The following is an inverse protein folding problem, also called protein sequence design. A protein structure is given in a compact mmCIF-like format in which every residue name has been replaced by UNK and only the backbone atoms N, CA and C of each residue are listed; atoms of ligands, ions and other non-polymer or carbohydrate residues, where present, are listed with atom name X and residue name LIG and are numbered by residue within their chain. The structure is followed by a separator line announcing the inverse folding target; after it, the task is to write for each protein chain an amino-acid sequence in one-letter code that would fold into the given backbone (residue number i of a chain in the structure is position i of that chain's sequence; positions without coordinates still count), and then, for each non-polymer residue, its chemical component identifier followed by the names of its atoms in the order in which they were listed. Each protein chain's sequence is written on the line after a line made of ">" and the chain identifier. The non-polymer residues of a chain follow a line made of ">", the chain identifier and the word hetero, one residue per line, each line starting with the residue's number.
data_IF_379229741071
#
_entry.id   IF_379229741071
#
_cell.length_a   1.000
_cell.length_b   1.000
_cell.length_c   1.000
_cell.angle_alpha   90.00
_cell.angle_beta   90.00
_cell.angle_gamma   90.00
#
_symmetry.space_group_name_H-M   'P 1'
#
loop_
_entity.id
_entity.type
_entity.pdbx_description
1 polymer ?
#
# COMPACT_ATOMS: atom_id res chain seq x y z
N UNK A 1 5.74 8.06 20.08
CA UNK A 1 4.40 7.97 19.88
C UNK A 1 4.09 9.17 19.59
N UNK A 2 3.44 10.41 19.01
CA UNK A 2 3.05 11.64 19.14
C UNK A 2 1.99 12.12 18.85
N UNK A 3 0.90 11.92 19.85
CA UNK A 3 -0.68 12.25 19.50
C UNK A 3 -0.96 13.44 18.63
N UNK A 4 -1.85 12.84 17.65
CA UNK A 4 -2.54 14.05 16.25
C UNK A 4 -3.08 14.95 16.97
N UNK A 5 -3.07 16.23 17.10
CA UNK A 5 -3.56 17.39 17.25
C UNK A 5 -4.57 17.80 15.78
N UNK A 6 -3.36 18.21 15.05
CA UNK A 6 -4.52 18.53 13.78
C UNK A 6 -3.47 18.08 12.21
N UNK A 7 -4.27 16.92 11.59
CA UNK A 7 -3.80 15.94 10.81
C UNK A 7 -2.41 16.91 9.87
N UNK A 8 -3.04 18.33 8.87
CA UNK A 8 -2.11 18.60 8.12
C UNK A 8 -0.99 18.81 8.96
N UNK A 9 -0.84 19.98 9.52
CA UNK A 9 0.48 20.19 10.13
C UNK A 9 1.26 19.25 10.85
N UNK A 10 0.38 18.47 11.47
CA UNK A 10 1.24 17.41 12.28
C UNK A 10 1.85 16.20 11.45
N UNK A 11 1.25 15.76 10.04
CA UNK A 11 1.73 15.01 9.20
C UNK A 11 2.67 15.28 8.37
N UNK A 12 2.64 17.00 8.14
CA UNK A 12 3.94 17.84 7.45
C UNK A 12 4.91 17.79 7.88
N UNK A 13 5.01 18.39 9.38
CA UNK A 13 5.80 18.17 10.63
C UNK A 13 6.32 16.77 10.55
N UNK A 14 6.11 15.97 10.67
CA UNK A 14 6.64 14.65 11.03
C UNK A 14 7.27 13.92 9.40
N UNK A 15 7.22 14.55 8.17
CA UNK A 15 7.66 14.47 6.92
C UNK A 15 8.70 15.20 7.07
N UNK A 16 9.23 16.41 7.70
CA UNK A 16 10.12 17.51 7.58
C UNK A 16 10.96 16.82 8.58
N UNK A 17 10.30 16.63 9.76
CA UNK A 17 11.79 16.30 10.92
C UNK A 17 11.77 14.73 11.00
N UNK A 18 11.66 13.96 9.99
CA UNK A 18 12.19 12.69 9.51
C UNK A 18 13.56 12.65 9.02
N UNK A 19 14.39 12.02 9.69
CA UNK A 19 15.57 12.27 9.32
C UNK A 19 15.91 10.50 8.23
N UNK A 20 15.33 9.66 8.11
CA UNK A 20 15.58 8.50 7.61
C UNK A 20 15.67 9.28 5.87
N UNK A 21 16.18 8.46 5.46
CA UNK A 21 16.38 8.97 4.32
C UNK A 21 15.34 8.44 2.82
N UNK A 22 14.32 7.15 3.70
CA UNK A 22 13.75 5.96 3.21
C UNK A 22 12.34 6.43 4.38
N UNK A 23 10.86 6.70 3.40
CA UNK A 23 9.85 6.33 4.68
C UNK A 23 9.35 5.37 4.45
N UNK A 24 8.24 4.21 4.86
CA UNK A 24 7.24 3.28 3.81
C UNK A 24 6.18 3.87 5.00
N UNK A 25 4.85 4.25 4.06
CA UNK A 25 3.77 4.38 4.32
C UNK A 25 3.20 3.01 4.61
N UNK A 26 2.21 2.75 6.20
CA UNK A 26 1.65 1.54 6.38
C UNK A 26 0.24 1.99 6.71
N UNK A 27 -0.48 2.10 6.75
CA UNK A 27 -2.03 1.99 7.33
C UNK A 27 -2.44 0.48 8.51
N UNK A 28 -3.63 0.85 9.53
CA UNK A 28 -3.23 -0.11 10.35
C UNK A 28 -4.08 -1.53 10.04
N UNK A 29 -5.01 -1.30 8.39
CA UNK A 29 -5.23 -2.33 7.85
C UNK A 29 -4.22 -2.88 6.94
N UNK A 30 -3.29 -2.58 6.71
CA UNK A 30 -2.52 -3.21 5.90
C UNK A 30 -1.64 -4.70 7.12
N UNK A 31 -1.33 -5.85 5.97
CA UNK A 31 -1.09 -6.80 6.46
C UNK A 31 0.17 -7.62 5.82
N UNK A 32 1.25 -7.95 6.39
CA UNK A 32 2.21 -8.70 6.07
C UNK A 32 1.52 -10.03 5.78
N UNK A 33 1.82 -10.50 5.10
CA UNK A 33 1.23 -12.36 5.15
C UNK A 33 2.50 -13.27 4.49
N UNK A 34 3.49 -12.27 3.88
CA UNK A 34 5.01 -12.94 3.73
C UNK A 34 5.85 -12.37 4.73
N UNK A 35 6.61 -13.21 4.84
CA UNK A 35 8.34 -13.05 5.67
C UNK A 35 8.76 -12.32 4.66
N UNK A 36 9.06 -10.88 4.32
CA UNK A 36 10.15 -9.80 4.06
C UNK A 36 11.57 -10.42 3.61
N UNK A 37 11.88 -11.10 2.37
CA UNK A 37 13.01 -11.77 1.88
C UNK A 37 14.51 -10.56 2.16
N UNK A 38 13.79 -9.40 2.24
CA UNK A 38 15.32 -8.66 1.79
C UNK A 38 15.45 -7.60 3.33
N UNK A 39 16.84 -7.04 3.54
CA UNK A 39 17.21 -6.26 4.38
C UNK A 39 16.91 -4.90 4.01
N UNK A 40 16.03 -3.70 4.63
CA UNK A 40 16.11 -2.26 4.57
C UNK A 40 17.23 -1.87 3.78
N UNK A 41 18.56 -2.33 4.15
CA UNK A 41 19.63 -1.95 2.80
C UNK A 41 19.39 -2.81 1.63
N UNK A 42 18.90 -3.64 1.13
CA UNK A 42 18.70 -4.25 0.03
C UNK A 42 17.80 -3.85 -0.70
N UNK A 43 16.45 -3.24 -0.14
CA UNK A 43 15.00 -2.18 -0.70
C UNK A 43 15.95 -0.75 -0.53
N UNK A 44 16.64 -0.05 -0.40
CA UNK A 44 17.44 0.91 -0.34
C UNK A 44 18.49 1.06 -1.51
N UNK A 45 19.18 0.03 -2.35
CA UNK A 45 19.85 -0.69 -3.48
C UNK A 45 18.82 -0.56 -4.48
N UNK A 46 17.95 -1.06 -4.43
CA UNK A 46 17.22 -1.21 -5.22
C UNK A 46 16.00 0.28 -5.88
N UNK A 47 16.12 1.23 -5.03
CA UNK A 47 15.60 2.93 -4.96
C UNK A 47 17.02 3.87 -5.71
N UNK A 48 16.81 3.46 -7.36
CA UNK A 48 17.88 4.26 -8.05
C UNK A 48 17.36 4.94 -8.41
N UNK A 49 18.38 6.15 -8.82
CA UNK A 49 17.68 7.57 -9.54
C UNK A 49 16.40 7.43 -10.15
N UNK A 50 16.14 6.74 -10.96
CA UNK A 50 14.80 6.65 -11.77
C UNK A 50 14.06 6.51 -10.83
N UNK A 51 13.83 5.15 -9.91
CA UNK A 51 13.07 4.71 -9.28
C UNK A 51 11.99 5.93 -8.12
N UNK A 52 10.53 5.83 -8.10
CA UNK A 52 9.98 6.29 -7.90
C UNK A 52 9.36 6.40 -6.18
N UNK A 53 9.46 4.89 -6.40
CA UNK A 53 8.97 3.97 -5.38
C UNK A 53 8.84 2.74 -5.47
N UNK A 54 9.50 1.67 -4.23
CA UNK A 54 9.35 0.48 -3.96
C UNK A 54 8.04 0.03 -3.23
N UNK A 55 6.96 -1.10 -3.63
CA UNK A 55 5.88 -1.53 -3.55
C UNK A 55 6.23 -2.79 -2.44
N UNK A 56 5.25 -3.08 -1.67
CA UNK A 56 5.44 -4.27 -0.67
C UNK A 56 4.24 -5.16 -1.27
N UNK A 57 3.34 -4.23 -1.41
CA UNK A 57 1.58 -4.54 -2.36
C UNK A 57 1.82 -5.43 -3.55
N UNK A 58 2.90 -4.79 -4.41
CA UNK A 58 2.54 -4.95 -5.54
C UNK A 58 3.50 -6.27 -5.94
N UNK A 59 2.81 -7.18 -7.32
CA UNK A 59 3.91 -7.90 -7.41
C UNK A 59 3.33 -8.72 -9.01
N UNK A 60 3.93 -9.39 -9.22
CA UNK A 60 3.66 -10.21 -11.15
C UNK A 60 2.14 -11.51 -10.56
N UNK A 61 1.89 -11.45 -8.76
CA UNK A 61 0.53 -12.20 -8.40
C UNK A 61 -0.13 -10.77 -8.23
N UNK A 62 -0.37 -9.77 -8.67
CA UNK A 62 -1.39 -9.06 -8.22
C UNK A 62 -2.08 -8.43 -9.31
N UNK A 63 -2.64 -9.25 -9.97
CA UNK A 63 -3.61 -9.05 -11.59
C UNK A 63 -4.85 -8.68 -11.62
N UNK A 64 -5.27 -8.35 -10.78
CA UNK A 64 -6.69 -7.67 -9.87
C UNK A 64 -6.53 -6.39 -9.43
N UNK A 65 -6.76 -5.28 -10.68
CA UNK A 65 -5.85 -3.92 -10.56
C UNK A 65 -7.14 -2.62 -10.22
N UNK A 66 -8.16 -3.43 -10.55
CA UNK A 66 -9.30 -2.76 -10.38
C UNK A 66 -10.75 -2.81 -9.24
N UNK A 67 -10.19 -2.29 -8.02
CA UNK A 67 -11.26 -3.54 -6.59
C UNK A 67 -12.71 -2.72 -6.99
N UNK A 68 -13.06 -1.88 -8.09
CA UNK A 68 -14.31 -1.48 -8.20
C UNK A 68 -15.29 -2.58 -9.56
N UNK A 69 -14.14 -3.55 -10.16
CA UNK A 69 -14.51 -4.54 -11.22
C UNK A 69 -13.44 -5.64 -10.78
N UNK A 70 -13.79 -6.82 -10.21
CA UNK A 70 -12.97 -7.74 -9.84
C UNK A 70 -12.75 -8.84 -10.82
N UNK A 71 -13.92 -8.73 -11.96
CA UNK A 71 -13.49 -9.63 -13.06
C UNK A 71 -12.17 -9.04 -14.18
N UNK A 72 -11.60 -7.74 -13.85
CA UNK A 72 -10.78 -6.83 -14.57
C UNK A 72 -9.54 -7.50 -14.53
N UNK A 73 -9.00 -8.54 -14.86
CA UNK A 73 -7.75 -8.87 -14.68
C UNK A 73 -6.80 -8.27 -15.70
N UNK A 74 -5.22 -7.83 -15.21
CA UNK A 74 -4.35 -7.26 -15.56
C UNK A 74 -3.32 -7.69 -15.25
N UNK A 75 -2.29 -8.10 -16.19
CA UNK A 75 -1.09 -8.62 -16.39
C UNK A 75 0.08 -7.31 -16.39
N UNK A 76 1.10 -7.44 -15.52
CA UNK A 76 1.96 -6.84 -15.94
C UNK A 76 2.66 -7.12 -16.90
N UNK A 77 2.29 -6.48 -18.35
CA UNK A 77 3.15 -6.08 -19.60
C UNK A 77 4.31 -6.71 -20.23
N UNK A 78 4.83 -5.04 -19.51
CA UNK A 78 6.63 -4.87 -19.70
C UNK A 78 7.23 -4.71 -18.53
N UNK A 79 8.41 -5.30 -18.18
CA UNK A 79 8.89 -5.35 -16.84
C UNK A 79 10.00 -5.83 -17.30
N UNK A 80 11.21 -4.98 -16.23
CA UNK A 80 12.57 -6.14 -16.24
C UNK A 80 12.73 -7.06 -15.03
N UNK A 81 13.21 -7.96 -14.71
CA UNK A 81 12.97 -8.62 -13.48
C UNK A 81 14.49 -9.14 -13.19
N UNK A 82 14.66 -9.62 -11.73
CA UNK A 82 15.90 -10.37 -11.19
C UNK A 82 15.44 -11.42 -10.43
N UNK A 83 16.05 -12.73 -10.22
CA UNK A 83 15.17 -13.23 -9.02
C UNK A 83 14.46 -12.96 -7.99
N UNK A 84 14.61 -11.77 -7.36
CA UNK A 84 13.95 -11.02 -5.97
C UNK A 84 12.71 -10.17 -7.01
N UNK A 85 13.45 -8.84 -7.43
CA UNK A 85 12.00 -8.28 -8.02
C UNK A 85 11.80 -8.00 -9.35
N UNK A 86 11.09 -7.71 -9.61
CA UNK A 86 10.55 -6.95 -11.06
C UNK A 86 10.18 -5.22 -10.73
N UNK A 87 10.81 -4.52 -11.84
CA UNK A 87 10.83 -3.10 -12.04
C UNK A 87 9.87 -2.71 -13.70
N UNK A 88 9.27 -1.50 -13.56
CA UNK A 88 8.74 -0.90 -14.71
C UNK A 88 8.03 0.10 -14.51
N UNK A 89 7.82 0.98 -15.37
CA UNK A 89 7.71 2.34 -15.52
C UNK A 89 6.17 2.45 -15.61
N UNK A 90 6.29 3.19 -14.44
CA UNK A 90 4.39 3.45 -14.05
C UNK A 90 4.09 4.23 -15.01
N UNK A 91 4.87 5.35 -15.55
CA UNK A 91 4.16 5.98 -16.40
C UNK A 91 3.19 5.88 -17.74
N UNK A 92 3.50 4.42 -18.15
CA UNK A 92 2.84 3.48 -18.94
C UNK A 92 2.00 2.93 -19.04
N UNK A 93 1.46 3.09 -17.87
CA UNK A 93 0.51 2.78 -17.15
C UNK A 93 -0.93 3.82 -16.45
N UNK A 94 -2.22 3.36 -16.79
CA UNK A 94 -3.33 4.17 -16.43
C UNK A 94 -3.28 4.06 -15.11
N UNK A 95 -3.21 5.68 -14.60
CA UNK A 95 -3.36 5.84 -12.91
C UNK A 95 -4.60 5.25 -12.31
N UNK A 96 -5.66 4.64 -13.00
CA UNK A 96 -6.97 3.78 -12.65
C UNK A 96 -6.50 2.16 -12.08
N UNK A 97 -5.31 2.23 -12.06
CA UNK A 97 -4.41 0.75 -12.20
C UNK A 97 -3.62 0.77 -11.26
N UNK A 98 -2.99 -0.07 -10.60
CA UNK A 98 -2.23 0.10 -9.28
C UNK A 98 -0.85 -0.07 -9.86
N UNK A 99 -0.38 -0.54 -11.18
CA UNK A 99 0.96 -0.36 -11.76
C UNK A 99 1.14 0.81 -11.97
N UNK A 100 0.20 1.43 -12.46
CA UNK A 100 0.47 3.12 -12.62
C UNK A 100 -0.21 4.27 -11.81
N UNK A 101 -0.29 3.55 -10.09
CA UNK A 101 -0.82 4.34 -8.91
C UNK A 101 0.61 4.36 -8.01
N UNK A 102 1.45 5.34 -7.94
CA UNK A 102 2.90 4.68 -7.75
C UNK A 102 2.64 5.45 -6.08
N UNK A 103 1.84 6.28 -5.15
CA UNK A 103 1.53 6.95 -4.23
C UNK A 103 0.56 5.94 -3.95
N UNK A 104 0.61 5.16 -2.62
CA UNK A 104 -0.15 4.69 -1.62
C UNK A 104 0.63 4.65 -0.34
N UNK A 105 -0.65 4.59 0.82
CA UNK A 105 0.20 3.81 2.10
C UNK A 105 -0.10 2.51 2.64
N UNK A 106 -0.72 2.06 1.47
CA UNK A 106 -0.70 0.88 1.68
C UNK A 106 0.85 -0.07 1.60
N UNK A 107 2.03 0.03 1.94
CA UNK A 107 2.99 -0.73 1.97
C UNK A 107 3.97 0.04 0.44
N UNK A 108 3.76 1.30 0.34
CA UNK A 108 4.87 1.70 -0.68
C UNK A 108 6.23 2.57 0.44
N UNK A 109 7.63 2.51 -0.19
CA UNK A 109 8.72 3.28 0.33
C UNK A 109 8.99 4.34 -0.79
N UNK A 110 9.46 5.56 -0.38
CA UNK A 110 9.20 6.58 -0.70
C UNK A 110 10.77 7.03 -0.15
N UNK A 111 11.76 8.07 -0.77
CA UNK A 111 12.55 9.03 -0.69
C UNK A 111 11.35 10.01 0.00
N UNK A 112 12.15 10.10 1.91
CA UNK A 112 11.49 10.92 2.50
C UNK A 112 11.86 12.28 2.03
N UNK A 113 12.70 13.04 1.16
CA UNK A 113 12.41 14.20 0.68
C UNK A 113 11.70 14.60 -0.49
N UNK A 114 11.92 13.39 -1.22
CA UNK A 114 10.83 13.75 -2.52
C UNK A 114 9.03 13.62 -1.87
N UNK A 115 8.45 13.24 -1.11
CA UNK A 115 7.41 12.92 -0.82
C UNK A 115 7.32 14.00 0.08
N UNK A 116 8.18 14.69 1.05
CA UNK A 116 7.79 15.76 1.80
C UNK A 116 7.81 17.29 0.67
N UNK A 117 8.65 17.35 -0.20
CA UNK A 117 8.29 18.05 -0.98
C UNK A 117 6.62 18.30 -1.69
N UNK A 118 6.45 17.09 -2.46
CA UNK A 118 5.68 17.00 -3.11
C UNK A 118 4.08 17.50 -2.26
N UNK A 119 4.16 16.52 -1.19
CA UNK A 119 3.34 17.09 0.34
C UNK A 119 2.97 18.64 0.92
N UNK A 120 4.11 19.49 0.59
CA UNK A 120 4.06 21.14 0.80
C UNK A 120 3.73 21.23 -0.52
N UNK A 121 3.70 21.07 -1.33
CA UNK A 121 3.69 21.75 -2.85
C UNK A 121 1.78 21.56 -3.12
N UNK A 122 0.96 21.15 -2.46
CA UNK A 122 -0.27 20.88 -3.07
C UNK A 122 -1.14 20.91 -1.64
N UNK A 123 -2.16 21.39 -1.65
CA UNK A 123 -3.35 21.14 -0.81
C UNK A 123 -4.01 19.74 -0.26
N UNK A 124 -4.17 19.63 1.10
CA UNK A 124 -5.06 18.49 1.21
C UNK A 124 -6.07 18.74 2.68
N UNK A 125 -6.71 18.41 3.20
CA UNK A 125 -7.43 18.34 4.21
C UNK A 125 -7.31 17.26 5.43
N UNK A 126 -7.03 15.70 4.81
CA UNK A 126 -6.98 14.67 5.16
C UNK A 126 -6.13 13.19 4.36
N UNK A 127 -5.78 12.84 4.82
CA UNK A 127 -4.97 11.37 4.32
C UNK A 127 -5.29 10.89 2.78
N UNK A 128 -6.28 10.32 3.16
CA UNK A 128 -6.94 9.69 1.83
C UNK A 128 -7.03 10.79 0.80
N UNK A 129 -7.45 12.05 1.10
CA UNK A 129 -7.14 13.07 -0.03
C UNK A 129 -5.61 13.38 -0.44
N UNK A 130 -4.75 13.23 0.66
CA UNK A 130 -3.57 13.99 0.32
C UNK A 130 -2.86 12.60 -0.65
N UNK A 131 -3.05 11.55 -0.68
CA UNK A 131 -2.74 10.59 -1.55
C UNK A 131 -3.53 10.67 -3.06
N UNK A 132 -4.64 10.74 -3.31
CA UNK A 132 -5.11 11.19 -4.44
C UNK A 132 -4.83 12.51 -5.18
N UNK A 133 -4.36 13.62 -4.51
CA UNK A 133 -3.95 14.37 -4.61
C UNK A 133 -2.69 14.35 -5.42
N UNK A 134 -1.42 14.13 -4.79
CA UNK A 134 -0.24 13.46 -4.82
C UNK A 134 -0.44 12.55 -6.07
N UNK A 135 -0.89 11.42 -6.13
CA UNK A 135 -1.17 10.02 -7.33
C UNK A 135 -1.70 11.39 -8.64
N UNK A 136 -2.85 11.96 -8.32
CA UNK A 136 -3.00 12.94 -9.63
C UNK A 136 -1.66 13.81 -10.00
N UNK A 137 -0.98 14.72 -9.32
CA UNK A 137 0.22 15.58 -9.64
C UNK A 137 1.29 14.77 -9.89
N UNK A 138 1.92 13.69 -8.85
CA UNK A 138 3.22 13.54 -9.18
C UNK A 138 4.18 12.60 -10.63
N UNK A 139 3.16 12.46 -11.56
CA UNK A 139 3.19 12.35 -12.90
C UNK A 139 4.19 13.13 -13.87
N UNK A 140 4.05 14.55 -13.14
CA UNK A 140 4.34 15.28 -14.09
C UNK A 140 5.27 16.44 -12.92
N UNK A 141 5.17 15.67 -11.92
CA UNK A 141 6.46 16.45 -11.02
C UNK A 141 7.46 16.17 -10.16
N UNK A 142 7.92 14.65 -10.96
CA UNK A 142 9.23 13.87 -10.99
C UNK A 142 10.13 13.18 -12.25
N UNK A 143 10.78 13.03 -12.46
CA UNK A 143 11.31 12.53 -13.66
C UNK A 143 11.58 11.06 -13.18
N UNK A 144 11.46 10.56 -12.38
CA UNK A 144 11.29 9.36 -11.33
C UNK A 144 10.36 8.45 -12.44
N UNK A 145 10.45 7.30 -13.28
CA UNK A 145 9.71 6.84 -13.49
C UNK A 145 9.65 5.04 -13.55
N UNK A 146 10.19 4.59 -13.01
CA UNK A 146 10.44 3.26 -12.87
C UNK A 146 9.48 3.51 -10.92
N UNK A 147 9.16 2.28 -11.08
CA UNK A 147 8.40 1.48 -10.08
C UNK A 147 9.29 0.20 -9.70
N UNK A 148 9.84 0.01 -8.55
CA UNK A 148 10.18 -1.48 -7.98
C UNK A 148 9.04 -2.30 -7.05
N UNK A 149 8.94 -3.37 -7.26
CA UNK A 149 8.33 -4.70 -5.79
C UNK A 149 8.95 -5.93 -5.91
N UNK A 150 8.84 -6.64 -4.82
CA UNK A 150 9.37 -8.01 -5.20
C UNK A 150 8.57 -8.94 -6.30
N UNK A 151 8.73 -9.82 -6.83
CA UNK A 151 8.12 -10.89 -7.93
C UNK A 151 6.67 -10.78 -7.32
N UNK A 152 6.51 -11.43 -5.90
CA UNK A 152 5.34 -11.44 -5.11
C UNK A 152 5.08 -10.66 -4.43
N UNK A 153 3.79 -10.21 -4.46
CA UNK A 153 3.70 -8.88 -3.19
C UNK A 153 3.80 -9.96 -1.80
N UNK A 154 4.31 -9.35 -0.55
CA UNK A 154 4.03 -9.63 0.67
C UNK A 154 3.29 -9.14 1.53
N UNK A 155 2.29 -7.69 1.13
CA UNK A 155 1.40 -7.26 1.89
C UNK A 155 0.26 -7.10 0.61
N UNK A 156 -1.37 -7.00 1.80
CA UNK A 156 -2.01 -6.43 1.15
C UNK A 156 -3.07 -5.86 2.17
N UNK A 157 -3.60 -4.68 2.16
CA UNK A 157 -4.58 -4.26 2.90
C UNK A 157 -6.20 -4.84 3.42
N UNK A 158 -6.88 -4.72 4.10
CA UNK A 158 -7.81 -5.35 4.63
C UNK A 158 -8.99 -4.07 5.43
N UNK A 159 -9.33 -3.14 4.62
CA UNK A 159 -10.32 -2.21 5.22
C UNK A 159 -11.51 -2.92 5.66
N UNK A 160 -11.37 -3.51 6.78
CA UNK A 160 -12.31 -3.86 7.59
C UNK A 160 -12.95 -3.13 9.14
N UNK A 161 -12.34 -2.07 9.04
CA UNK A 161 -13.04 -1.22 9.68
C UNK A 161 -13.63 0.17 8.68
N UNK A 162 -14.71 0.38 9.30
CA UNK A 162 -15.99 1.43 8.54
C UNK A 162 -15.18 2.72 9.31
N UNK A 163 -14.39 3.46 10.04
CA UNK A 163 -14.14 3.97 10.47
C UNK A 163 -14.18 5.02 9.82
N UNK A 164 -14.15 5.83 8.40
CA UNK A 164 -13.84 6.69 7.71
C UNK A 164 -15.48 7.45 7.36
N UNK A 165 -15.30 8.60 7.23
CA UNK A 165 -16.35 9.22 7.10
C UNK A 165 -16.13 10.06 5.75
N UNK A 166 -16.34 9.68 4.02
CA UNK A 166 -17.48 8.70 3.76
C UNK A 166 -17.10 6.91 4.16
N UNK A 167 -17.71 6.28 4.65
CA UNK A 167 -17.15 4.90 4.66
C UNK A 167 -16.47 4.50 3.02
N UNK A 168 -15.64 4.33 2.97
CA UNK A 168 -15.11 2.91 1.90
C UNK A 168 -15.83 2.10 1.60
N UNK A 169 -16.13 2.28 0.12
CA UNK A 169 -17.10 1.44 -0.57
C UNK A 169 -16.14 -0.32 -0.92
N UNK A 170 -14.83 -0.45 -0.21
CA UNK A 170 -14.07 -1.63 0.48
C UNK A 170 -14.57 -2.30 1.49
N UNK A 171 -15.18 -1.15 2.52
CA UNK A 171 -14.77 -1.26 4.25
C UNK A 171 -16.48 -2.06 4.17
N UNK A 172 -17.52 -1.79 3.08
CA UNK A 172 -19.13 -2.17 3.23
C UNK A 172 -18.94 -3.68 3.23
N UNK A 173 -17.97 -4.65 2.80
CA UNK A 173 -18.03 -5.48 2.29
C UNK A 173 -17.29 -6.83 3.23
N UNK A 174 -17.71 -6.30 4.34
CA UNK A 174 -16.73 -7.19 5.27
C UNK A 174 -17.86 -7.73 6.21
N UNK A 175 -18.14 -8.98 7.06
CA UNK A 175 -18.93 -9.05 7.41
C UNK A 175 -18.41 -9.04 9.30
N UNK A 176 -16.92 -7.88 9.64
CA UNK A 176 -16.79 -8.36 10.57
C UNK A 176 -17.07 -6.73 11.32
N UNK A 177 -18.01 -6.13 12.27
CA UNK A 177 -17.84 -5.44 13.11
C UNK A 177 -16.67 -5.15 14.25
N UNK A 178 -16.16 -3.70 14.51
CA UNK A 178 -15.08 -3.73 15.39
C UNK A 178 -15.04 -4.35 16.00
N UNK A 179 -16.53 -4.63 17.09
CA UNK A 179 -16.37 -5.16 18.54
C UNK A 179 -16.61 -7.02 18.02
N UNK A 180 -16.84 -7.52 17.20
CA UNK A 180 -16.77 -8.83 16.49
C UNK A 180 -15.08 -9.03 16.53
N UNK A 181 -13.88 -8.35 16.07
CA UNK A 181 -12.88 -7.97 15.97
C UNK A 181 -12.13 -8.24 17.35
N UNK A 182 -12.62 -7.70 18.40
CA UNK A 182 -12.29 -7.37 19.30
C UNK A 182 -12.99 -7.95 20.37
N UNK A 183 -13.82 -8.61 20.09
CA UNK A 183 -14.36 -10.03 20.94
C UNK A 183 -13.54 -10.95 20.45
N UNK A 184 -13.39 -11.11 19.19
CA UNK A 184 -11.90 -12.38 18.54
C UNK A 184 -10.46 -12.36 19.19
N UNK A 185 -10.48 -10.98 19.47
CA UNK A 185 -8.95 -10.99 19.93
C UNK A 185 -9.05 -10.89 21.59
N UNK A 186 -10.04 -10.88 22.12
CA UNK A 186 -10.55 -11.08 23.79
C UNK A 186 -10.45 -12.90 23.92
N UNK A 187 -10.91 -13.85 22.75
CA UNK A 187 -10.60 -15.02 22.95
C UNK A 187 -9.88 -15.98 22.53
N UNK A 188 -8.67 -14.57 21.92
CA UNK A 188 -7.19 -15.76 21.58
C UNK A 188 -7.34 -15.83 20.42
N UNK A 189 -8.41 -15.39 19.41
CA UNK A 189 -8.40 -15.39 18.44
C UNK A 189 -7.50 -14.79 17.34
N UNK A 190 -6.74 -15.05 16.57
CA UNK A 190 -5.98 -14.32 15.67
C UNK A 190 -5.96 -14.81 14.04
N UNK A 191 -5.85 -13.68 13.33
CA UNK A 191 -5.99 -13.89 11.88
C UNK A 191 -4.80 -14.52 11.78
N UNK A 192 -5.50 -16.10 10.79
CA UNK A 192 -4.63 -16.96 10.28
C UNK A 192 -3.68 -16.50 8.85
N UNK A 193 -2.87 -16.20 9.32
CA UNK A 193 -1.79 -15.68 7.77
C UNK A 193 -1.68 -16.52 7.04
N UNK A 194 -0.85 -17.73 7.70
CA UNK A 194 -0.88 -19.12 6.60
C UNK A 194 -2.21 -19.55 5.85
N UNK A 195 -3.33 -19.55 6.29
CA UNK A 195 -4.39 -19.82 5.22
C UNK A 195 -4.77 -18.66 4.54
N UNK A 196 -4.35 -17.72 5.07
CA UNK A 196 -4.81 -16.03 4.21
C UNK A 196 -3.66 -16.46 3.07
N UNK A 197 -2.52 -16.69 2.96
CA UNK A 197 -1.34 -16.84 1.94
C UNK A 197 -1.98 -17.49 0.66
N UNK A 198 -2.33 -18.65 0.79
CA UNK A 198 -3.36 -19.22 -0.38
C UNK A 198 -3.83 -18.32 -1.49
N UNK A 199 -4.99 -17.58 -0.51
CA UNK A 199 -5.88 -17.16 -0.84
C UNK A 199 -5.54 -15.76 -1.33
N UNK A 200 -5.05 -15.01 -0.95
CA UNK A 200 -4.31 -13.94 -1.83
C UNK A 200 -3.32 -13.61 -2.27
N UNK A 201 -3.40 -14.68 -3.33
CA UNK A 201 -1.88 -14.80 -4.40
C UNK A 201 -2.13 -13.45 -5.84
N UNK A 202 -3.87 -13.32 -5.66
CA UNK A 202 -4.03 -12.59 -7.15
C UNK A 202 -4.28 -10.93 -6.16
N UNK A 203 -4.73 -10.86 -5.72
CA UNK A 203 -5.44 -9.48 -5.10
C UNK A 203 -4.59 -8.26 -4.00
N UNK A 204 -4.59 -7.21 -4.77
CA UNK A 204 -3.91 -6.14 -3.96
C UNK A 204 -4.37 -5.83 -2.68
N UNK A 205 -5.49 -5.44 -2.77
CA UNK A 205 -6.40 -5.47 -1.81
C UNK A 205 -7.95 -6.36 -1.47
N UNK A 206 -7.95 -6.71 -0.71
CA UNK A 206 -9.26 -8.12 0.01
C UNK A 206 -10.95 -7.49 -0.31
N UNK A 207 -11.11 -7.96 -1.90
CA UNK A 207 -12.45 -8.23 -1.94
C UNK A 207 -13.63 -8.83 -2.00
N UNK A 208 -14.71 -8.31 -1.82
CA UNK A 208 -16.11 -9.14 -1.39
C UNK A 208 -16.43 -10.97 -0.87
N UNK A 209 -15.18 -11.61 -1.56
CA UNK A 209 -15.52 -12.80 -1.60
C UNK A 209 -14.38 -13.39 -0.36
N UNK A 210 -13.77 -12.39 0.37
CA UNK A 210 -12.53 -12.77 1.07
C UNK A 210 -13.23 -12.44 2.49
N UNK A 211 -13.09 -14.41 3.14
CA UNK A 211 -13.27 -13.88 4.80
C UNK A 211 -12.13 -14.39 5.53
N UNK A 212 -11.77 -13.14 6.76
CA UNK A 212 -10.71 -13.13 7.44
C UNK A 212 -10.86 -14.51 8.14
N UNK A 213 -9.54 -15.27 8.42
CA UNK A 213 -9.52 -16.77 8.82
C UNK A 213 -8.47 -16.38 10.12
N UNK A 214 -9.61 -17.01 11.25
CA UNK A 214 -8.51 -16.56 12.56
C UNK A 214 -8.04 -18.35 12.91
N UNK A 215 -7.41 -18.33 13.64
CA UNK A 215 -6.62 -19.53 14.14
C UNK A 215 -6.83 -19.33 15.67
N UNK A 216 -6.75 -19.98 17.06
CA UNK A 216 -6.78 -19.78 18.37
C UNK A 216 -5.05 -19.99 18.54
N UNK A 217 -4.52 -19.18 19.64
CA UNK A 217 -3.60 -19.13 19.71
C UNK A 217 -3.10 -20.47 20.81
#
# INVERSE_FOLDING_TARGET
>A
WEQEKDFVPDFLNALKTCESEFICGIVDDCVFYKRLSSTASQIESLMTDDVFCFSFRLGLNTTMQNYLNPTDFVELGKYESNPFCIRWNWKEWSSKLNYGYPISLDGHVFRTKEISDLSHKFEFEYLRQWEGVIAGKCRNETDRNMMVSYRQSVLFSIPCNCVQDPPLIAGGMYPFSEEELNEKYLNDEVIDFGAMEYAFQNVTWSHNEFQLMFRKL
#
